data_IF_933615511878
#
_entry.id   IF_933615511878
#
_cell.length_a   1.000
_cell.length_b   1.000
_cell.length_c   1.000
_cell.angle_alpha   90.00
_cell.angle_beta   90.00
_cell.angle_gamma   90.00
#
_symmetry.space_group_name_H-M   'P 1'
#
loop_
_entity.id
_entity.type
_entity.pdbx_description
1 polymer ?
#
# COMPACT_ATOMS: atom_id res chain seq x y z
N UNK A 1 42.38 69.79 -16.29
CA UNK A 1 42.26 70.06 -17.65
C UNK A 1 40.73 69.31 -17.72
N UNK A 2 39.87 70.32 -18.04
CA UNK A 2 38.56 70.01 -18.85
C UNK A 2 38.98 69.85 -20.22
N UNK A 3 38.79 68.94 -20.87
CA UNK A 3 39.08 68.75 -22.32
C UNK A 3 37.27 69.02 -22.81
N UNK A 4 37.44 69.80 -23.73
CA UNK A 4 35.85 69.94 -24.45
C UNK A 4 35.63 68.31 -25.12
N UNK A 5 36.75 67.65 -25.50
CA UNK A 5 36.37 66.20 -26.86
C UNK A 5 36.06 65.44 -25.74
N UNK A 6 36.65 65.32 -24.61
CA UNK A 6 36.95 64.29 -23.54
C UNK A 6 36.19 64.54 -22.37
N UNK A 7 35.09 64.46 -22.00
CA UNK A 7 34.64 65.19 -20.54
C UNK A 7 34.18 63.64 -19.21
N UNK A 8 35.86 63.95 -18.94
CA UNK A 8 36.14 62.49 -17.90
C UNK A 8 35.16 62.43 -16.72
N UNK A 9 34.60 63.53 -16.07
CA UNK A 9 33.52 63.63 -15.35
C UNK A 9 31.73 62.92 -16.06
N UNK A 10 31.78 62.78 -16.66
CA UNK A 10 30.68 62.39 -17.49
C UNK A 10 30.57 60.91 -18.05
N UNK A 11 32.25 60.52 -17.99
CA UNK A 11 32.66 59.23 -18.68
C UNK A 11 32.88 58.33 -17.06
N UNK A 12 33.19 58.75 -15.56
CA UNK A 12 32.88 58.59 -14.44
C UNK A 12 31.66 58.21 -14.21
N UNK A 13 30.64 59.23 -14.37
CA UNK A 13 28.95 59.29 -14.12
C UNK A 13 28.48 57.96 -15.03
N UNK A 14 28.95 58.14 -16.20
CA UNK A 14 28.40 56.70 -17.07
C UNK A 14 28.67 55.65 -16.83
N UNK A 15 30.12 55.26 -16.25
CA UNK A 15 30.75 53.68 -15.93
C UNK A 15 29.56 53.51 -14.58
N UNK A 16 29.68 54.78 -13.37
CA UNK A 16 28.71 54.68 -12.46
C UNK A 16 27.32 54.10 -12.63
N UNK A 17 26.96 55.11 -13.88
CA UNK A 17 25.22 54.77 -13.75
C UNK A 17 25.38 53.02 -14.52
N UNK A 18 26.47 52.47 -15.58
CA UNK A 18 25.99 51.33 -15.59
C UNK A 18 26.27 50.74 -15.26
N UNK A 19 27.04 50.55 -13.69
CA UNK A 19 27.43 49.66 -12.62
C UNK A 19 25.83 49.58 -12.15
N UNK A 20 25.01 50.49 -11.75
CA UNK A 20 23.63 50.67 -10.89
C UNK A 20 22.34 50.27 -12.12
N UNK A 21 22.71 50.66 -13.14
CA UNK A 21 21.92 49.49 -13.78
C UNK A 21 22.04 47.98 -13.98
N UNK A 22 23.13 47.78 -14.38
CA UNK A 22 23.86 46.51 -13.99
C UNK A 22 22.85 45.71 -12.11
N UNK A 23 23.38 46.64 -11.20
CA UNK A 23 23.04 45.93 -10.50
C UNK A 23 21.82 45.99 -10.41
N UNK A 24 20.71 46.79 -10.62
CA UNK A 24 19.41 46.69 -10.61
C UNK A 24 19.13 45.84 -11.41
N UNK A 25 19.69 45.29 -12.62
CA UNK A 25 19.14 44.21 -13.01
C UNK A 25 19.03 42.99 -12.47
N UNK A 26 20.33 43.00 -11.71
CA UNK A 26 20.52 41.60 -10.84
C UNK A 26 19.78 41.64 -9.84
N UNK A 27 19.28 42.46 -9.23
CA UNK A 27 17.98 42.62 -8.13
C UNK A 27 16.90 42.27 -8.51
N UNK A 28 16.54 42.90 -9.42
CA UNK A 28 15.24 42.65 -10.08
C UNK A 28 15.17 41.06 -11.11
N UNK A 29 16.46 40.49 -11.31
CA UNK A 29 16.00 39.23 -11.68
C UNK A 29 16.09 38.13 -10.32
N UNK A 30 17.01 38.40 -9.39
CA UNK A 30 16.20 37.68 -7.89
C UNK A 30 15.35 37.59 -7.33
N UNK A 31 14.57 39.42 -7.47
CA UNK A 31 12.94 39.05 -6.74
C UNK A 31 12.06 38.36 -7.82
N UNK A 32 12.36 38.33 -9.25
CA UNK A 32 11.33 38.21 -10.26
C UNK A 32 11.60 36.18 -9.84
N UNK A 33 12.59 35.94 -9.72
CA UNK A 33 13.11 34.10 -9.47
C UNK A 33 12.65 33.83 -8.64
N UNK A 34 12.61 34.77 -7.20
CA UNK A 34 12.58 34.42 -5.98
C UNK A 34 14.29 33.72 -5.36
N UNK A 35 14.96 33.62 -5.94
CA UNK A 35 16.40 32.95 -5.88
C UNK A 35 17.56 33.78 -5.58
N UNK A 36 17.93 33.84 -4.58
CA UNK A 36 19.18 34.58 -4.19
C UNK A 36 20.87 34.01 -4.95
N UNK A 37 20.63 33.01 -6.19
CA UNK A 37 21.51 32.40 -6.65
C UNK A 37 20.83 31.62 -7.31
N UNK A 38 20.90 32.17 -8.58
CA UNK A 38 20.29 31.54 -10.04
C UNK A 38 21.20 30.92 -10.89
N UNK A 39 22.31 30.88 -11.11
CA UNK A 39 23.28 30.52 -12.10
C UNK A 39 24.62 30.29 -11.32
N UNK A 40 24.92 29.03 -12.06
CA UNK A 40 26.66 28.44 -11.63
C UNK A 40 27.68 29.42 -11.46
N UNK A 41 27.59 30.50 -12.13
CA UNK A 41 28.35 31.40 -12.21
C UNK A 41 28.17 32.74 -10.76
N UNK A 42 27.36 32.83 -10.32
CA UNK A 42 26.73 33.37 -9.26
C UNK A 42 27.68 32.50 -7.99
N UNK A 43 27.19 31.28 -7.39
CA UNK A 43 27.99 30.98 -6.62
C UNK A 43 28.07 29.40 -6.86
N UNK A 44 29.14 28.52 -7.61
CA UNK A 44 29.02 27.25 -8.15
C UNK A 44 28.74 26.20 -7.14
N UNK A 45 29.50 26.68 -5.87
CA UNK A 45 29.39 25.73 -4.76
C UNK A 45 27.81 25.56 -4.19
N UNK A 46 26.80 27.09 -3.88
CA UNK A 46 26.27 26.82 -3.54
C UNK A 46 24.77 26.64 -4.44
N UNK A 47 24.90 26.37 -6.06
CA UNK A 47 24.27 26.59 -6.90
C UNK A 47 24.37 25.19 -7.45
N UNK A 48 25.26 24.10 -7.03
CA UNK A 48 25.28 22.68 -6.94
C UNK A 48 24.24 22.26 -5.82
N UNK A 49 25.11 22.38 -4.68
CA UNK A 49 23.87 22.07 -3.53
C UNK A 49 22.48 22.07 -3.74
N UNK A 50 22.13 23.39 -3.58
CA UNK A 50 20.44 23.51 -3.97
C UNK A 50 20.04 23.07 -5.36
N UNK A 51 20.54 22.98 -6.32
CA UNK A 51 19.97 21.87 -7.23
C UNK A 51 20.01 20.50 -6.77
N UNK A 52 21.09 19.85 -6.02
CA UNK A 52 20.67 18.54 -5.41
C UNK A 52 19.76 18.58 -4.67
N UNK A 53 19.33 19.42 -4.19
CA UNK A 53 18.04 19.48 -2.60
C UNK A 53 17.14 19.60 -3.57
N UNK A 54 16.63 20.48 -4.55
CA UNK A 54 16.19 20.47 -5.27
C UNK A 54 15.61 19.11 -5.77
N UNK A 55 16.40 18.50 -6.45
CA UNK A 55 16.34 17.00 -7.53
C UNK A 55 16.05 16.32 -6.17
N UNK A 56 16.38 16.17 -4.70
CA UNK A 56 16.10 15.62 -4.11
C UNK A 56 14.66 15.39 -3.08
N UNK A 57 14.12 16.85 -3.42
CA UNK A 57 12.68 17.23 -3.24
C UNK A 57 11.78 16.64 -4.05
N UNK A 58 12.50 16.69 -5.01
CA UNK A 58 11.25 15.96 -6.51
C UNK A 58 11.40 14.42 -6.18
N UNK A 59 12.24 13.98 -5.96
CA UNK A 59 12.12 12.22 -5.44
C UNK A 59 11.44 11.80 -4.62
N UNK A 60 11.68 12.61 -3.39
CA UNK A 60 10.77 12.56 -2.18
C UNK A 60 9.51 12.61 -2.45
N UNK A 61 9.09 13.79 -2.91
CA UNK A 61 7.47 13.90 -3.59
C UNK A 61 7.18 12.91 -4.28
N UNK A 62 8.00 11.95 -5.35
CA UNK A 62 7.33 10.74 -5.90
C UNK A 62 7.72 9.82 -4.86
N UNK A 63 8.44 9.41 -3.95
CA UNK A 63 8.08 8.75 -2.84
C UNK A 63 7.05 8.91 -1.77
N UNK A 64 6.77 9.85 -1.92
CA UNK A 64 5.37 10.36 -0.93
C UNK A 64 3.94 9.99 -1.82
N UNK A 65 4.28 9.88 -2.91
CA UNK A 65 3.15 9.79 -3.41
C UNK A 65 3.01 8.09 -3.49
N UNK A 66 4.33 7.39 -4.07
CA UNK A 66 4.38 5.96 -4.04
C UNK A 66 4.11 5.17 -2.72
N UNK A 67 4.23 6.10 -1.59
CA UNK A 67 4.00 5.62 -0.15
C UNK A 67 2.43 5.68 -0.49
N UNK A 68 1.68 7.04 -0.39
CA UNK A 68 0.36 6.58 -0.83
C UNK A 68 -0.52 6.02 -1.71
N UNK A 69 -0.22 5.63 -2.62
CA UNK A 69 -0.23 4.10 -3.53
C UNK A 69 -0.47 2.77 -2.36
N UNK A 70 0.97 2.88 -2.14
CA UNK A 70 1.08 1.69 -0.98
C UNK A 70 0.11 1.77 0.10
N UNK A 71 -0.25 2.76 0.92
CA UNK A 71 -1.35 2.84 1.66
C UNK A 71 -2.31 2.60 1.25
N UNK A 72 -2.66 2.71 0.30
CA UNK A 72 -4.14 2.41 -1.18
C UNK A 72 -4.29 0.94 -1.12
N UNK A 73 -3.36 0.68 -1.18
CA UNK A 73 -2.85 -1.05 -1.25
C UNK A 73 -3.11 -2.02 -0.03
N UNK A 74 -2.69 -1.66 1.31
CA UNK A 74 -2.97 -1.84 2.30
C UNK A 74 -4.29 -1.69 3.03
N UNK A 75 -5.05 -0.50 2.73
CA UNK A 75 -6.14 -0.03 2.95
C UNK A 75 -7.22 -0.93 2.14
N UNK A 76 -7.18 -1.23 1.10
CA UNK A 76 -8.09 -2.04 0.21
C UNK A 76 -8.07 -3.28 0.79
N UNK A 77 -6.88 -4.15 1.22
CA UNK A 77 -6.90 -5.09 1.41
C UNK A 77 -7.20 -5.23 3.08
N UNK A 78 -7.18 -4.63 3.86
CA UNK A 78 -7.60 -4.48 5.66
C UNK A 78 -9.33 -4.17 4.99
N UNK A 79 -9.58 -3.82 4.18
CA UNK A 79 -11.40 -3.82 4.09
C UNK A 79 -12.00 -4.71 3.80
N UNK A 80 -11.23 -5.58 2.68
CA UNK A 80 -11.30 -7.12 2.44
C UNK A 80 -11.44 -7.82 3.82
N UNK A 81 -10.50 -7.67 4.48
CA UNK A 81 -10.38 -8.76 5.27
C UNK A 81 -10.91 -8.72 6.55
N UNK A 82 -11.70 -7.06 6.89
CA UNK A 82 -12.54 -7.10 7.60
C UNK A 82 -14.24 -7.01 7.43
N UNK A 83 -14.53 -7.12 5.93
CA UNK A 83 -15.64 -7.64 5.14
C UNK A 83 -15.39 -9.30 5.56
N UNK A 84 -14.61 -9.87 4.91
CA UNK A 84 -14.70 -11.34 4.98
C UNK A 84 -14.95 -11.75 6.32
N UNK A 85 -13.84 -11.15 7.35
CA UNK A 85 -14.75 -11.42 8.91
C UNK A 85 -15.72 -11.01 9.29
N UNK A 86 -16.70 -10.60 8.66
CA UNK A 86 -18.15 -10.51 9.42
C UNK A 86 -18.57 -11.08 8.28
N UNK A 87 -18.27 -11.85 7.04
CA UNK A 87 -19.13 -13.03 6.46
C UNK A 87 -19.08 -14.14 7.23
N UNK A 88 -17.50 -14.57 7.76
CA UNK A 88 -17.03 -15.57 8.71
C UNK A 88 -18.12 -15.86 10.03
N UNK A 89 -18.11 -14.81 10.29
CA UNK A 89 -19.07 -13.95 11.76
C UNK A 89 -20.32 -14.48 11.61
N UNK A 90 -21.18 -13.93 10.25
CA UNK A 90 -21.98 -14.91 9.70
C UNK A 90 -22.84 -16.37 9.79
N UNK A 91 -21.59 -16.70 8.84
CA UNK A 91 -21.56 -18.34 8.70
C UNK A 91 -21.47 -18.68 10.16
N UNK A 92 -20.70 -19.10 11.09
CA UNK A 92 -21.03 -19.07 12.72
C UNK A 92 -22.19 -18.82 13.48
N UNK A 93 -22.69 -18.04 12.95
CA UNK A 93 -24.14 -17.66 13.71
C UNK A 93 -24.66 -18.61 13.03
N UNK A 94 -25.04 -18.99 11.52
CA UNK A 94 -25.70 -20.17 10.67
C UNK A 94 -25.42 -21.27 11.18
N UNK A 95 -24.20 -21.94 11.54
CA UNK A 95 -23.55 -23.58 11.81
C UNK A 95 -24.27 -22.93 13.19
N UNK A 96 -24.22 -22.09 14.27
CA UNK A 96 -24.82 -22.25 15.95
C UNK A 96 -26.17 -22.73 15.64
N UNK A 97 -26.93 -21.82 14.42
CA UNK A 97 -28.43 -22.19 14.20
C UNK A 97 -28.83 -23.56 14.02
N UNK A 98 -27.75 -24.28 13.18
CA UNK A 98 -28.19 -25.81 12.50
C UNK A 98 -27.72 -26.42 13.65
N UNK A 99 -26.90 -26.21 14.83
CA UNK A 99 -27.03 -27.44 15.82
C UNK A 99 -28.49 -27.69 16.75
N UNK A 100 -29.43 -27.00 16.52
CA UNK A 100 -30.91 -27.06 16.51
C UNK A 100 -31.41 -28.13 16.23
N UNK A 101 -31.62 -29.39 16.87
CA UNK A 101 -32.12 -30.12 16.05
C UNK A 101 -33.51 -30.25 15.30
N UNK A 102 -34.36 -29.12 15.36
CA UNK A 102 -35.39 -29.08 14.70
C UNK A 102 -34.97 -28.12 13.28
N UNK A 103 -33.91 -27.78 13.01
CA UNK A 103 -33.31 -26.56 11.83
C UNK A 103 -33.61 -27.41 11.18
N UNK A 104 -33.83 -27.45 9.26
CA UNK A 104 -33.38 -27.93 8.40
C UNK A 104 -32.14 -27.64 7.70
N UNK A 105 -31.12 -28.53 8.13
CA UNK A 105 -29.51 -28.58 7.43
C UNK A 105 -29.40 -28.23 5.78
N UNK A 106 -30.44 -28.65 4.94
CA UNK A 106 -30.04 -27.88 4.31
C UNK A 106 -30.54 -26.62 3.82
N UNK A 107 -31.71 -26.02 4.01
CA UNK A 107 -32.28 -24.54 4.61
C UNK A 107 -31.02 -23.67 4.49
N UNK A 108 -30.38 -23.67 5.80
CA UNK A 108 -28.90 -23.61 6.68
C UNK A 108 -28.02 -23.28 5.59
N UNK A 109 -27.82 -24.91 5.02
CA UNK A 109 -26.59 -24.77 4.35
C UNK A 109 -26.66 -23.78 2.78
N UNK A 110 -27.69 -23.98 2.30
CA UNK A 110 -27.97 -22.58 1.28
C UNK A 110 -27.35 -21.39 1.56
N UNK A 111 -27.91 -21.08 2.65
CA UNK A 111 -27.52 -19.56 3.46
C UNK A 111 -26.07 -19.58 3.59
N UNK A 112 -25.09 -20.37 3.92
CA UNK A 112 -23.72 -20.56 4.07
C UNK A 112 -23.33 -20.73 2.56
N UNK A 113 -23.70 -21.18 1.77
CA UNK A 113 -22.99 -21.31 0.68
C UNK A 113 -23.26 -19.94 -0.30
N UNK A 114 -24.52 -19.01 -0.15
CA UNK A 114 -23.93 -17.71 -0.59
C UNK A 114 -23.55 -17.04 0.49
N UNK A 115 -22.69 -17.17 1.46
CA UNK A 115 -21.96 -16.43 2.22
C UNK A 115 -20.55 -16.95 1.95
N UNK A 116 -20.18 -17.74 1.69
CA UNK A 116 -19.22 -18.27 1.11
C UNK A 116 -19.20 -17.96 -0.22
N UNK A 117 -20.12 -17.55 -1.33
CA UNK A 117 -19.89 -17.37 -2.83
C UNK A 117 -19.36 -15.85 -2.82
N UNK A 118 -19.98 -15.21 -1.73
CA UNK A 118 -20.28 -13.55 -1.68
C UNK A 118 -18.14 -13.59 -0.27
N UNK A 119 -17.99 -14.24 0.25
CA UNK A 119 -16.77 -14.54 0.43
C UNK A 119 -15.08 -14.87 -0.08
N UNK A 120 -15.70 -15.21 -1.43
CA UNK A 120 -15.12 -15.36 -2.89
C UNK A 120 -14.84 -14.07 -3.39
N UNK A 121 -16.10 -13.43 -3.41
CA UNK A 121 -16.30 -12.38 -4.22
C UNK A 121 -15.72 -11.08 -3.88
N UNK A 122 -15.78 -11.09 -2.60
CA UNK A 122 -15.01 -9.84 -1.21
C UNK A 122 -13.40 -10.00 -1.73
N UNK A 123 -12.88 -11.75 -1.78
CA UNK A 123 -11.45 -12.01 -2.21
C UNK A 123 -10.87 -11.19 -3.44
N UNK A 124 -11.84 -11.94 -4.38
CA UNK A 124 -11.67 -11.31 -5.95
C UNK A 124 -11.41 -9.54 -5.80
N UNK A 125 -12.59 -9.11 -5.70
CA UNK A 125 -12.62 -7.75 -5.93
C UNK A 125 -11.76 -6.93 -5.09
N UNK A 126 -10.69 -7.29 -3.92
CA UNK A 126 -9.93 -6.51 -2.99
C UNK A 126 -8.44 -5.97 -3.95
N UNK A 127 -8.34 -6.54 -5.54
CA UNK A 127 -7.64 -6.02 -6.35
C UNK A 127 -6.91 -4.52 -6.53
N UNK A 128 -6.16 -3.93 -6.38
CA UNK A 128 -5.60 -2.87 -6.69
C UNK A 128 -4.05 -2.51 -7.64
N UNK A 129 -4.11 -1.98 -8.35
CA UNK A 129 -3.58 -2.03 -9.97
C UNK A 129 -3.10 -3.12 -10.24
N UNK A 130 -4.16 -4.64 -10.30
CA UNK A 130 -4.13 -5.82 -10.54
C UNK A 130 -3.08 -6.59 -9.60
N UNK A 131 -2.38 -6.21 -8.06
CA UNK A 131 -1.98 -6.92 -7.12
C UNK A 131 -3.25 -7.15 -6.40
N UNK A 132 -3.09 -8.35 -5.75
CA UNK A 132 -3.99 -9.01 -4.39
C UNK A 132 -3.36 -9.58 -3.37
N UNK A 133 -3.85 -8.67 -2.18
CA UNK A 133 -3.06 -9.11 -1.00
C UNK A 133 -3.65 -10.08 -0.19
N UNK A 134 -4.64 -10.07 -0.67
CA UNK A 134 -5.81 -11.62 0.85
C UNK A 134 -5.91 -12.15 -0.22
N UNK A 135 -5.48 -12.69 -1.73
CA UNK A 135 -5.26 -13.73 -2.56
C UNK A 135 -3.57 -13.58 -3.39
N UNK A 136 -3.17 -14.98 -2.71
CA UNK A 136 -1.88 -14.55 -3.10
C UNK A 136 -1.06 -16.39 -3.23
N UNK A 137 -0.32 -16.41 -4.36
CA UNK A 137 -0.14 -17.31 -4.04
C UNK A 137 1.48 -17.45 -2.71
N UNK A 138 1.34 -18.62 -2.00
CA UNK A 138 2.67 -19.02 -1.10
C UNK A 138 4.16 -19.21 -1.35
N UNK A 139 4.72 -18.18 -0.69
CA UNK A 139 6.16 -17.97 -1.21
C UNK A 139 6.32 -16.48 -2.52
N UNK A 140 5.18 -16.34 -2.66
CA UNK A 140 4.92 -14.89 -3.08
C UNK A 140 5.23 -13.56 -2.53
N UNK A 141 5.56 -12.29 -3.31
CA UNK A 141 5.70 -11.51 -2.21
C UNK A 141 5.05 -9.72 -2.66
N UNK A 142 4.93 -9.08 -2.30
CA UNK A 142 4.64 -7.90 -2.40
C UNK A 142 5.63 -7.01 -1.81
N UNK A 143 5.69 -5.95 -2.68
CA UNK A 143 6.49 -4.58 -1.86
C UNK A 143 6.08 -3.10 -2.11
N UNK A 144 6.34 -2.32 -1.27
CA UNK A 144 5.91 -1.06 -0.74
C UNK A 144 7.00 -0.10 -1.06
N UNK A 145 7.36 0.76 -1.39
CA UNK A 145 8.41 2.15 -1.30
C UNK A 145 8.24 2.80 0.11
N UNK A 146 9.55 2.66 0.69
CA UNK A 146 9.73 2.64 2.09
C UNK A 146 10.57 4.28 2.52
N UNK A 147 11.44 4.61 1.34
CA UNK A 147 12.46 5.66 1.89
C UNK A 147 13.30 6.08 0.50
N UNK A 148 13.24 7.35 0.45
CA UNK A 148 14.32 7.68 -0.38
C UNK A 148 15.56 7.78 0.38
N UNK A 149 17.13 7.28 -0.32
CA UNK A 149 18.16 7.47 0.47
C UNK A 149 19.32 8.11 -0.32
N UNK A 150 20.18 9.22 0.39
CA UNK A 150 21.03 9.87 -0.40
C UNK A 150 22.04 9.67 0.64
N UNK A 151 23.21 8.96 -0.36
CA UNK A 151 24.75 7.91 0.61
C UNK A 151 25.80 9.00 0.20
N UNK A 152 26.76 9.01 1.39
CA UNK A 152 27.63 9.66 1.63
C UNK A 152 28.21 10.05 0.32
N UNK A 153 28.51 8.67 -0.56
CA UNK A 153 28.95 8.10 -1.75
C UNK A 153 28.72 9.28 -2.85
N UNK A 154 27.37 10.11 -2.66
CA UNK A 154 26.60 10.82 -3.79
C UNK A 154 25.71 10.06 -4.57
N UNK A 155 25.85 8.59 -4.01
CA UNK A 155 24.40 7.97 -4.59
C UNK A 155 23.27 8.03 -4.13
N UNK A 156 22.32 7.86 -5.09
CA UNK A 156 20.63 8.24 -4.51
C UNK A 156 20.13 6.39 -5.04
N UNK A 157 19.48 6.03 -4.01
CA UNK A 157 18.78 5.07 -4.05
C UNK A 157 17.58 5.00 -3.44
N UNK A 158 16.33 4.38 -3.90
CA UNK A 158 14.80 4.15 -3.07
C UNK A 158 14.97 2.43 -2.49
N UNK A 159 14.55 2.52 -1.48
CA UNK A 159 14.73 1.19 -0.47
C UNK A 159 12.61 0.99 -0.45
N UNK A 160 12.67 -0.54 -0.57
CA UNK A 160 11.28 -1.15 -0.73
C UNK A 160 10.83 -2.11 0.25
N UNK A 161 9.99 -1.51 1.61
CA UNK A 161 9.45 -2.89 2.42
C UNK A 161 8.97 -4.06 1.45
N UNK A 162 9.00 -5.16 1.95
CA UNK A 162 8.94 -6.58 1.09
C UNK A 162 8.02 -6.72 2.20
N UNK A 163 6.63 -7.30 1.84
CA UNK A 163 5.50 -8.21 2.40
C UNK A 163 5.33 -9.96 1.92
N UNK A 164 5.54 -10.81 2.49
CA UNK A 164 5.90 -11.67 2.08
C UNK A 164 4.41 -12.94 2.51
N UNK A 165 4.17 -13.49 1.20
CA UNK A 165 2.39 -14.20 1.33
C UNK A 165 3.15 -15.60 1.39
N UNK A 166 2.25 -16.09 3.11
CA UNK A 166 2.23 -17.26 3.25
C UNK A 166 0.60 -17.56 3.26
N UNK A 167 0.47 -18.56 2.16
CA UNK A 167 -1.02 -19.47 2.14
C UNK A 167 -1.51 -20.14 3.16
N UNK A 168 -0.59 -20.57 4.04
CA UNK A 168 -1.00 -21.83 5.44
C UNK A 168 -2.26 -21.16 5.93
N UNK A 169 -2.73 -22.49 6.73
CA UNK A 169 -3.85 -21.98 7.23
C UNK A 169 -4.02 -21.22 8.29
N UNK A 170 -3.18 -20.87 8.71
CA UNK A 170 -2.65 -19.43 9.91
C UNK A 170 -1.94 -18.23 9.10
N UNK A 171 -1.56 -18.15 7.91
CA UNK A 171 -1.08 -17.43 7.35
C UNK A 171 -1.44 -15.88 7.32
N UNK A 172 -1.08 -15.13 6.64
CA UNK A 172 -1.72 -13.69 5.47
C UNK A 172 -1.86 -13.73 4.66
N UNK A 173 -2.87 -14.68 3.80
CA UNK A 173 -3.78 -14.15 2.84
C UNK A 173 -5.11 -15.23 2.75
N UNK A 174 -6.37 -14.42 2.92
CA UNK A 174 -7.47 -15.41 2.94
C UNK A 174 -7.82 -16.35 1.98
N UNK A 175 -7.37 -16.65 0.84
CA UNK A 175 -7.04 -17.62 -0.20
C UNK A 175 -5.60 -17.66 -0.80
N UNK A 176 -5.40 -18.91 -1.25
CA UNK A 176 -4.37 -18.91 -1.83
C UNK A 176 -4.80 -18.69 -3.67
N UNK A 177 -3.28 -18.35 -4.27
CA UNK A 177 -3.62 -17.99 -5.65
C UNK A 177 -2.98 -19.12 -6.75
N UNK A 178 -3.71 -19.61 -7.36
CA UNK A 178 -2.82 -20.70 -8.64
C UNK A 178 -3.00 -20.30 -9.94
N UNK A 179 -1.94 -19.53 -10.66
CA UNK A 179 -2.05 -19.32 -12.18
C UNK A 179 -3.40 -17.67 -11.84
N UNK A 180 -3.41 -17.01 -11.04
CA UNK A 180 -4.19 -16.10 -11.08
C UNK A 180 -5.67 -16.20 -10.47
N UNK A 181 -6.09 -17.49 -10.38
CA UNK A 181 -7.21 -17.43 -9.88
C UNK A 181 -7.35 -18.06 -8.65
N UNK A 182 -8.07 -17.75 -7.66
CA UNK A 182 -8.70 -18.40 -5.94
C UNK A 182 -8.42 -19.76 -6.13
N UNK A 183 -7.50 -20.18 -5.41
CA UNK A 183 -7.05 -21.43 -4.87
C UNK A 183 -7.77 -21.72 -3.64
N UNK A 184 -8.75 -22.55 -4.08
CA UNK A 184 -10.03 -22.74 -2.66
C UNK A 184 -9.45 -24.13 -1.82
N UNK A 185 -7.89 -24.62 -1.70
CA UNK A 185 -7.51 -25.46 -1.21
C UNK A 185 -6.72 -25.05 -0.42
N UNK A 186 -5.97 -23.78 -0.60
CA UNK A 186 -4.82 -23.25 0.77
C UNK A 186 -5.59 -21.39 1.10
N UNK A 187 -4.99 -20.85 1.52
CA UNK A 187 -4.92 -19.68 2.88
C UNK A 187 -5.96 -19.92 3.94
N UNK A 188 -6.21 -18.92 4.87
CA UNK A 188 -7.10 -18.99 5.81
C UNK A 188 -8.46 -19.89 5.60
N UNK A 189 -9.14 -19.49 4.96
CA UNK A 189 -10.34 -19.89 4.18
C UNK A 189 -10.51 -21.42 3.35
N UNK A 190 -9.31 -21.21 2.82
CA UNK A 190 -9.66 -22.54 2.11
C UNK A 190 -8.80 -23.79 2.03
N UNK A 191 -7.42 -23.99 3.49
CA UNK A 191 -7.05 -25.20 4.07
C UNK A 191 -7.95 -25.68 4.58
N UNK A 192 -8.12 -27.00 4.88
CA UNK A 192 -8.77 -28.54 5.24
C UNK A 192 -8.24 -28.33 6.68
N UNK A 193 -9.59 -28.58 7.62
CA UNK A 193 -8.98 -28.55 8.97
C UNK A 193 -9.41 -30.64 8.35
N UNK A 194 -8.27 -31.41 9.22
CA UNK A 194 -7.80 -32.10 9.36
C UNK A 194 -9.04 -33.55 10.39
N UNK A 195 -9.65 -32.56 11.30
CA UNK A 195 -10.70 -33.09 12.45
C UNK A 195 -12.26 -33.59 11.70
N UNK A 196 -12.44 -32.14 10.46
CA UNK A 196 -13.65 -32.02 9.90
C UNK A 196 -13.32 -32.66 8.47
N UNK A 197 -12.31 -32.31 7.77
CA UNK A 197 -11.84 -32.66 6.45
C UNK A 197 -12.53 -31.99 5.32
N UNK A 198 -13.02 -30.33 5.91
CA UNK A 198 -13.67 -29.51 4.91
C UNK A 198 -13.09 -28.32 5.70
N UNK A 199 -12.83 -27.23 4.39
CA UNK A 199 -12.71 -25.69 5.11
C UNK A 199 -13.45 -24.77 5.36
N UNK A 200 -13.33 -23.65 5.60
CA UNK A 200 -14.53 -22.35 5.72
C UNK A 200 -15.28 -22.49 4.81
N UNK A 201 -14.55 -22.58 3.22
CA UNK A 201 -14.87 -21.98 1.93
C UNK A 201 -15.56 -23.27 1.34
N UNK A 202 -15.61 -24.72 1.89
CA UNK A 202 -15.96 -26.25 1.21
C UNK A 202 -17.06 -26.75 2.50
N UNK A 203 -16.94 -26.15 3.40
CA UNK A 203 -17.95 -26.68 4.03
C UNK A 203 -19.45 -26.94 3.79
N UNK A 204 -19.89 -27.99 4.39
CA UNK A 204 -21.03 -28.39 4.12
C UNK A 204 -21.83 -29.98 5.39
N UNK A 205 -22.75 -28.65 5.65
CA UNK A 205 -23.40 -29.23 6.83
C UNK A 205 -24.83 -30.42 6.37
N UNK A 206 -25.36 -30.63 5.43
CA UNK A 206 -26.15 -31.09 4.99
C UNK A 206 -26.43 -32.63 5.81
N UNK A 207 -25.10 -33.47 5.49
CA UNK A 207 -25.06 -34.78 5.94
C UNK A 207 -23.67 -34.66 7.55
N UNK A 208 -23.31 -33.28 8.43
CA UNK A 208 -22.81 -33.37 9.73
C UNK A 208 -23.38 -34.01 10.47
N UNK A 209 -22.95 -34.63 11.06
CA UNK A 209 -23.74 -34.60 13.22
C UNK A 209 -23.11 -33.62 13.91
N UNK A 210 -24.31 -33.56 14.92
CA UNK A 210 -23.86 -32.40 15.87
C UNK A 210 -22.43 -32.86 16.48
N UNK A 211 -22.17 -33.35 16.84
CA UNK A 211 -20.42 -33.25 16.94
C UNK A 211 -19.51 -32.52 15.76
N UNK A 212 -19.60 -32.81 14.94
CA UNK A 212 -18.76 -32.46 13.23
C UNK A 212 -19.47 -30.97 13.37
N UNK A 213 -20.67 -30.62 13.38
CA UNK A 213 -20.79 -29.19 13.31
C UNK A 213 -19.89 -28.63 14.77
N UNK A 214 -20.26 -29.45 15.84
CA UNK A 214 -18.97 -28.43 16.99
C UNK A 214 -17.80 -28.28 16.15
N UNK A 215 -17.26 -29.33 15.55
CA UNK A 215 -15.42 -28.67 15.67
C UNK A 215 -15.75 -28.22 14.21
N UNK A 216 -16.71 -27.87 13.04
CA UNK A 216 -16.90 -27.29 12.28
C UNK A 216 -17.10 -25.43 12.71
N UNK A 217 -17.13 -25.69 13.63
CA UNK A 217 -17.60 -24.18 14.48
C UNK A 217 -16.31 -23.98 15.42
N UNK A 218 -15.27 -24.38 15.56
CA UNK A 218 -13.90 -24.97 16.24
C UNK A 218 -13.40 -24.06 14.91
N UNK A 219 -13.16 -24.42 13.62
CA UNK A 219 -12.21 -24.54 12.43
C UNK A 219 -12.79 -22.80 12.20
N UNK A 220 -14.64 -22.01 12.18
CA UNK A 220 -14.35 -21.45 11.94
C UNK A 220 -13.73 -20.38 13.42
N UNK A 221 -13.93 -20.06 14.35
CA UNK A 221 -13.25 -19.52 15.45
C UNK A 221 -11.52 -19.59 15.00
N UNK A 222 -11.15 -20.72 14.52
CA UNK A 222 -9.57 -20.86 14.61
C UNK A 222 -9.37 -19.88 12.85
N UNK A 223 -10.32 -19.59 11.92
CA UNK A 223 -10.07 -18.95 11.06
C UNK A 223 -10.52 -17.63 11.25
N UNK A 224 -11.25 -17.30 12.01
CA UNK A 224 -11.72 -15.81 12.46
C UNK A 224 -10.46 -15.20 13.42
N UNK A 225 -10.01 -15.91 14.15
CA UNK A 225 -8.64 -15.89 15.02
C UNK A 225 -7.56 -15.05 13.98
N UNK A 226 -6.97 -16.13 13.08
CA UNK A 226 -5.99 -15.46 12.33
C UNK A 226 -6.77 -14.89 11.30
N UNK A 227 -7.72 -14.55 10.86
CA UNK A 227 -8.16 -13.52 10.18
C UNK A 227 -8.12 -11.38 10.95
N UNK A 228 -8.42 -12.24 11.98
CA UNK A 228 -8.17 -10.76 13.03
C UNK A 228 -6.85 -10.72 13.30
N UNK A 229 -5.92 -11.64 13.69
CA UNK A 229 -4.24 -11.44 13.58
C UNK A 229 -4.00 -10.31 11.94
N UNK A 230 -4.76 -11.09 10.83
CA UNK A 230 -4.29 -10.69 9.36
C UNK A 230 -4.93 -9.12 9.63
N UNK A 231 -5.94 -8.90 9.72
CA UNK A 231 -6.38 -7.26 9.66
C UNK A 231 -5.15 -6.76 11.18
N UNK A 232 -5.13 -6.97 12.23
CA UNK A 232 -4.32 -6.25 13.00
C UNK A 232 -2.70 -6.34 12.28
N UNK A 233 -2.32 -6.92 11.74
CA UNK A 233 -1.08 -7.19 10.82
C UNK A 233 -0.89 -5.70 9.62
N UNK A 234 -2.17 -5.62 9.24
CA UNK A 234 -2.44 -4.71 7.88
C UNK A 234 -2.83 -3.35 8.65
N UNK A 235 -3.25 -3.31 9.57
CA UNK A 235 -3.49 -1.88 10.52
C UNK A 235 -2.92 -1.74 11.02
N UNK A 236 -1.76 -1.83 11.91
CA UNK A 236 -0.87 -1.84 12.11
C UNK A 236 0.58 -1.45 11.75
#
# INVERSE_FOLDING_TARGET
>A
MTSIITNNSAMAALQTLKSISGNLQDTQNAVSSGLRISKASDNAAYWSIATSMKSDNGAIGAVSDALGLGAAKVDTASTAVTSAIDIVGQIKDKLATAMEGSVDKKAVQEEIGQLQQQLQSVAQSASFNGENWVMAASGGSASVVSSFIRGTNGTVSVSTTSYAFNAGATGNVLFGSSGGTIDTTSGILGTSDASVGASVFSLDISSMTSGQISSALNMVQTALNSMTSLGSKLGS
#
